data_IF_372033764157
#
_entry.id   IF_372033764157
#
_cell.length_a   1.000
_cell.length_b   1.000
_cell.length_c   1.000
_cell.angle_alpha   90.00
_cell.angle_beta   90.00
_cell.angle_gamma   90.00
#
_symmetry.space_group_name_H-M   'P 1'
#
loop_
_entity.id
_entity.type
_entity.pdbx_description
1 polymer ?
#
# COMPACT_ATOMS: atom_id res chain seq x y z
N UNK A 1 5.89 1.51 -23.08
CA UNK A 1 5.37 3.00 -23.21
C UNK A 1 5.09 2.77 -24.41
N UNK A 2 3.98 3.78 -24.89
CA UNK A 2 3.59 4.19 -26.39
C UNK A 2 3.43 5.40 -26.97
N UNK A 3 3.93 5.88 -27.55
CA UNK A 3 4.65 7.13 -27.90
C UNK A 3 4.16 6.89 -29.59
N UNK A 4 2.93 7.97 -29.44
CA UNK A 4 2.01 8.30 -30.89
C UNK A 4 1.62 9.48 -30.59
N UNK A 5 1.32 10.24 -31.47
CA UNK A 5 1.41 11.50 -32.26
C UNK A 5 -0.39 11.28 -32.59
N UNK A 6 -0.55 10.33 -33.33
CA UNK A 6 -1.80 10.04 -33.84
C UNK A 6 -2.69 9.73 -32.31
N UNK A 7 -3.66 9.85 -32.21
CA UNK A 7 -4.69 9.75 -30.80
C UNK A 7 -5.13 8.50 -30.98
N UNK A 8 -6.37 8.41 -32.46
CA UNK A 8 -6.63 7.32 -32.76
C UNK A 8 -5.85 6.30 -33.10
N UNK A 9 -4.82 6.28 -33.78
CA UNK A 9 -3.89 5.16 -34.09
C UNK A 9 -3.59 4.93 -32.30
N UNK A 10 -3.23 5.63 -31.48
CA UNK A 10 -2.65 5.51 -30.30
C UNK A 10 -3.94 4.50 -29.22
N UNK A 11 -4.64 5.43 -29.12
CA UNK A 11 -5.83 4.32 -28.31
C UNK A 11 -6.44 3.17 -29.53
N UNK A 12 -5.92 2.68 -30.68
CA UNK A 12 -6.40 2.02 -31.48
C UNK A 12 -5.23 0.23 -30.53
N UNK A 13 -4.12 0.69 -30.86
CA UNK A 13 -2.97 -0.14 -30.26
C UNK A 13 -2.76 -0.04 -28.75
N UNK A 14 -3.21 1.03 -27.76
CA UNK A 14 -3.79 0.60 -26.35
C UNK A 14 -4.70 -0.18 -26.19
N UNK A 15 -5.90 -0.22 -26.96
CA UNK A 15 -7.03 -1.31 -27.08
C UNK A 15 -6.60 -2.79 -27.46
N UNK A 16 -5.85 -2.58 -28.71
CA UNK A 16 -5.36 -4.13 -28.39
C UNK A 16 -4.06 -4.70 -27.80
N UNK A 17 -3.60 -4.24 -27.22
CA UNK A 17 -2.54 -4.46 -26.02
C UNK A 17 -3.09 -4.45 -24.82
N UNK A 18 -4.38 -4.14 -24.52
CA UNK A 18 -5.19 -4.47 -23.25
C UNK A 18 -5.90 -5.57 -23.31
N UNK A 19 -6.24 -6.34 -24.42
CA UNK A 19 -6.90 -7.37 -24.90
C UNK A 19 -5.70 -8.52 -24.94
N UNK A 20 -4.80 -8.36 -25.39
CA UNK A 20 -3.51 -9.07 -25.71
C UNK A 20 -3.02 -9.61 -23.58
N UNK A 21 -3.43 -8.34 -22.90
CA UNK A 21 -2.87 -8.94 -21.69
C UNK A 21 -3.80 -9.47 -20.56
N UNK A 22 -5.35 -9.26 -21.17
CA UNK A 22 -6.26 -10.11 -20.75
C UNK A 22 -6.36 -11.59 -20.77
N UNK A 23 -6.16 -12.17 -22.56
CA UNK A 23 -5.83 -12.75 -23.17
C UNK A 23 -4.92 -14.12 -21.95
N UNK A 24 -3.71 -12.63 -22.12
CA UNK A 24 -2.60 -14.22 -21.15
C UNK A 24 -2.79 -14.32 -19.99
N UNK A 25 -3.59 -13.48 -18.72
CA UNK A 25 -4.11 -14.04 -17.59
C UNK A 25 -5.39 -15.00 -17.59
N UNK A 26 -5.61 -15.64 -19.17
CA UNK A 26 -6.10 -16.65 -19.17
C UNK A 26 -5.52 -18.07 -19.69
N UNK A 27 -5.18 -19.35 -18.57
CA UNK A 27 -4.44 -20.42 -19.26
C UNK A 27 -4.50 -20.93 -20.41
N UNK A 28 -6.03 -20.92 -20.49
CA UNK A 28 -7.21 -21.79 -21.62
C UNK A 28 -6.61 -21.49 -22.86
N UNK A 29 -6.38 -19.98 -23.33
CA UNK A 29 -6.24 -19.28 -24.23
C UNK A 29 -4.43 -19.60 -24.76
N UNK A 30 -4.49 -20.38 -25.94
CA UNK A 30 -3.15 -20.26 -26.86
C UNK A 30 -2.88 -19.06 -27.57
N UNK A 31 -3.43 -18.53 -27.99
CA UNK A 31 -3.19 -17.62 -29.49
C UNK A 31 -3.32 -16.04 -28.47
N UNK A 32 -3.10 -15.18 -27.89
CA UNK A 32 -3.06 -13.62 -27.87
C UNK A 32 -3.57 -13.00 -28.52
N UNK A 33 -2.90 -13.11 -29.96
CA UNK A 33 -3.13 -11.98 -30.80
C UNK A 33 -1.40 -11.14 -30.55
N UNK A 34 -0.75 -11.35 -29.79
CA UNK A 34 0.50 -10.34 -29.65
C UNK A 34 1.37 -10.24 -30.92
N UNK A 35 2.09 -11.40 -31.59
CA UNK A 35 2.04 -11.54 -32.95
C UNK A 35 1.54 -10.57 -33.94
N UNK A 36 0.47 -10.77 -34.12
CA UNK A 36 -0.48 -9.66 -35.26
C UNK A 36 -0.34 -8.55 -34.75
N UNK A 37 -0.24 -8.32 -33.33
CA UNK A 37 -0.70 -6.53 -33.29
C UNK A 37 1.08 -5.84 -32.81
N UNK A 38 1.97 -6.96 -33.00
CA UNK A 38 3.40 -6.25 -33.38
C UNK A 38 3.46 -6.21 -34.79
N UNK A 39 3.22 -6.83 -35.33
CA UNK A 39 3.36 -6.74 -37.29
C UNK A 39 2.77 -5.61 -37.20
N UNK A 40 1.31 -5.57 -36.88
CA UNK A 40 0.63 -4.13 -37.20
C UNK A 40 1.73 -2.85 -36.82
N UNK A 41 1.78 -2.52 -35.45
CA UNK A 41 2.23 -1.82 -35.04
C UNK A 41 3.77 -1.34 -35.68
N UNK A 42 4.71 -2.62 -35.86
CA UNK A 42 5.33 -2.48 -36.53
C UNK A 42 5.47 -1.67 -38.16
N UNK A 43 4.28 -2.06 -39.11
CA UNK A 43 3.72 -1.57 -39.98
C UNK A 43 3.82 -0.11 -40.01
N UNK A 44 2.88 0.08 -39.36
CA UNK A 44 2.24 1.57 -38.71
C UNK A 44 3.71 2.15 -38.58
N UNK A 45 4.33 2.00 -37.82
CA UNK A 45 5.54 3.04 -37.41
C UNK A 45 6.25 3.20 -38.79
N UNK A 46 6.88 2.12 -39.58
CA UNK A 46 7.50 1.75 -40.92
C UNK A 46 6.55 3.23 -41.82
N UNK A 47 5.20 3.31 -42.05
CA UNK A 47 4.66 4.45 -42.48
C UNK A 47 5.06 5.84 -42.12
N UNK A 48 5.39 6.31 -40.64
CA UNK A 48 5.57 6.79 -40.24
C UNK A 48 6.99 7.93 -41.04
N UNK A 49 8.18 6.66 -40.90
CA UNK A 49 9.65 6.84 -41.29
C UNK A 49 10.16 5.58 -41.03
N UNK A 50 11.69 5.66 -41.40
CA UNK A 50 12.43 5.25 -40.43
C UNK A 50 12.42 4.11 -39.50
N UNK A 51 12.35 2.43 -39.48
CA UNK A 51 12.05 2.46 -38.12
C UNK A 51 13.87 1.45 -37.49
N UNK A 52 14.17 1.92 -36.34
CA UNK A 52 15.27 1.38 -36.18
C UNK A 52 15.17 0.91 -34.49
N UNK A 53 15.65 0.13 -34.41
CA UNK A 53 15.91 -0.25 -32.15
C UNK A 53 16.87 0.57 -32.18
N UNK A 54 17.01 1.41 -30.73
CA UNK A 54 18.42 1.58 -30.25
C UNK A 54 17.72 0.60 -28.75
N UNK A 55 19.28 0.72 -27.62
CA UNK A 55 19.43 0.37 -26.45
C UNK A 55 20.05 1.20 -25.88
N UNK A 56 19.82 1.77 -24.53
CA UNK A 56 20.67 2.55 -23.77
C UNK A 56 20.83 1.80 -22.38
N UNK A 57 22.27 1.66 -22.05
CA UNK A 57 22.49 1.26 -21.09
C UNK A 57 21.89 1.95 -19.66
N UNK A 58 21.40 1.74 -18.67
CA UNK A 58 21.63 2.37 -17.52
C UNK A 58 21.64 1.15 -15.94
N UNK A 59 23.05 1.30 -16.29
CA UNK A 59 23.73 0.06 -15.17
C UNK A 59 23.41 0.49 -13.68
N UNK A 60 23.34 2.22 -13.19
CA UNK A 60 23.14 2.38 -12.44
C UNK A 60 21.83 2.57 -11.76
N UNK A 61 20.88 2.21 -12.45
CA UNK A 61 19.45 2.60 -12.08
C UNK A 61 18.27 1.52 -11.28
N UNK A 62 18.03 2.08 -10.31
CA UNK A 62 16.89 1.44 -9.11
C UNK A 62 15.57 2.01 -9.32
N UNK A 63 15.53 -0.02 -9.07
CA UNK A 63 13.76 -0.27 -9.24
C UNK A 63 12.81 0.80 -8.53
N UNK A 64 12.79 1.71 -7.56
CA UNK A 64 12.09 2.90 -6.55
C UNK A 64 12.14 4.18 -7.63
N UNK A 65 12.98 4.20 -8.44
CA UNK A 65 13.15 5.35 -9.51
C UNK A 65 11.97 4.78 -10.74
N UNK A 66 11.72 3.77 -11.04
CA UNK A 66 10.96 3.27 -12.57
C UNK A 66 10.07 4.28 -12.81
N UNK A 67 8.52 4.40 -11.56
CA UNK A 67 7.89 5.74 -12.20
C UNK A 67 8.16 7.15 -12.74
N UNK A 68 9.46 7.63 -12.01
CA UNK A 68 9.88 9.07 -12.46
C UNK A 68 10.60 8.68 -14.10
N UNK A 69 11.39 7.15 -14.36
CA UNK A 69 12.10 7.26 -15.18
C UNK A 69 11.14 7.10 -16.26
N UNK A 70 10.15 6.17 -16.36
CA UNK A 70 9.04 6.39 -16.82
C UNK A 70 8.50 7.63 -17.99
N UNK A 71 8.34 8.05 -16.93
CA UNK A 71 7.27 9.81 -17.45
C UNK A 71 8.51 10.51 -18.03
N UNK A 72 10.33 10.73 -17.64
CA UNK A 72 11.06 11.31 -18.92
C UNK A 72 11.02 11.00 -19.90
N UNK A 73 11.33 9.37 -19.67
CA UNK A 73 11.42 8.86 -21.10
C UNK A 73 10.11 9.09 -21.97
N UNK A 74 9.30 9.48 -21.49
CA UNK A 74 8.09 9.82 -22.86
C UNK A 74 8.14 11.15 -23.15
N UNK A 75 8.44 12.04 -21.96
CA UNK A 75 8.76 13.09 -22.31
C UNK A 75 10.06 13.57 -23.73
N UNK A 76 11.04 12.56 -23.23
CA UNK A 76 12.16 12.95 -23.87
C UNK A 76 11.88 12.23 -25.18
N UNK A 77 11.11 11.09 -25.28
CA UNK A 77 11.27 10.87 -27.25
C UNK A 77 10.40 11.62 -27.43
N UNK A 78 9.24 12.04 -27.28
CA UNK A 78 8.47 13.28 -27.67
C UNK A 78 9.31 14.44 -28.22
N UNK A 79 9.82 15.30 -27.65
CA UNK A 79 10.80 15.93 -27.69
C UNK A 79 11.78 15.81 -28.96
N UNK A 80 12.15 14.70 -28.91
CA UNK A 80 13.31 14.16 -29.97
C UNK A 80 12.38 13.81 -31.35
N UNK A 81 11.09 14.29 -31.15
CA UNK A 81 10.26 13.74 -32.20
C UNK A 81 9.81 12.03 -32.90
N UNK A 82 10.45 11.45 -32.03
CA UNK A 82 10.14 9.99 -32.12
C UNK A 82 9.15 9.16 -31.93
N UNK A 83 8.60 8.68 -32.63
CA UNK A 83 7.69 7.71 -32.65
C UNK A 83 7.79 6.13 -32.53
N UNK A 84 7.05 5.69 -31.34
CA UNK A 84 7.20 4.13 -31.31
C UNK A 84 6.84 3.74 -30.12
N UNK A 85 8.01 2.38 -29.86
CA UNK A 85 7.87 1.58 -28.17
C UNK A 85 9.22 1.58 -27.83
N UNK A 86 8.58 2.41 -26.49
CA UNK A 86 10.35 2.01 -25.23
C UNK A 86 9.31 1.09 -24.47
N UNK A 87 10.27 0.08 -23.95
CA UNK A 87 10.67 -0.84 -23.13
C UNK A 87 12.03 -0.50 -22.06
N UNK A 88 11.37 -0.64 -20.70
CA UNK A 88 12.33 -1.14 -19.75
C UNK A 88 12.93 -2.46 -18.83
N UNK A 89 14.05 -2.91 -19.74
CA UNK A 89 14.19 -4.48 -19.32
C UNK A 89 15.45 -4.21 -18.26
N UNK A 90 14.95 -4.63 -16.97
CA UNK A 90 15.97 -4.70 -16.27
C UNK A 90 17.28 -5.84 -15.99
N UNK A 91 16.67 -6.99 -16.88
CA UNK A 91 17.94 -8.15 -17.66
C UNK A 91 17.74 -8.99 -18.34
N UNK A 92 18.35 -8.65 -19.53
CA UNK A 92 18.27 -9.65 -21.03
C UNK A 92 19.16 -10.66 -20.71
N UNK A 93 18.54 -11.62 -21.85
CA UNK A 93 19.59 -12.99 -22.04
C UNK A 93 20.79 -11.82 -23.08
N UNK A 94 20.78 -10.73 -23.71
CA UNK A 94 21.65 -10.55 -24.48
C UNK A 94 22.62 -9.27 -23.76
N UNK A 95 21.63 -8.82 -22.61
CA UNK A 95 22.92 -7.61 -22.20
C UNK A 95 22.32 -7.45 -20.55
N UNK A 96 23.34 -8.25 -19.95
CA UNK A 96 23.47 -8.63 -18.84
C UNK A 96 23.30 -6.96 -17.69
N UNK A 97 22.90 -6.79 -18.18
CA UNK A 97 22.41 -4.90 -17.32
C UNK A 97 21.08 -4.07 -17.99
N UNK A 98 20.56 -3.34 -16.76
CA UNK A 98 18.93 -2.27 -16.91
C UNK A 98 19.80 -1.87 -18.49
N UNK A 99 18.76 -1.68 -18.97
CA UNK A 99 18.72 -0.92 -20.71
C UNK A 99 17.52 -0.74 -20.88
N UNK A 100 17.08 0.86 -21.73
CA UNK A 100 16.15 1.08 -22.41
C UNK A 100 15.49 0.36 -23.36
N UNK A 101 14.97 -0.16 -24.09
CA UNK A 101 15.15 -0.48 -25.46
C UNK A 101 13.87 0.45 -26.35
N UNK A 102 13.99 0.93 -27.32
CA UNK A 102 13.48 2.09 -27.87
C UNK A 102 13.48 1.32 -29.79
N UNK A 103 12.04 1.23 -29.99
CA UNK A 103 11.89 0.50 -31.14
C UNK A 103 10.74 1.61 -32.21
N UNK A 104 11.48 2.29 -33.14
CA UNK A 104 10.73 3.78 -33.90
C UNK A 104 11.55 4.66 -34.66
N UNK A 105 10.74 5.64 -35.20
CA UNK A 105 11.37 6.32 -36.02
C UNK A 105 12.34 7.73 -35.45
N UNK A 106 13.00 8.37 -36.04
CA UNK A 106 14.13 9.12 -35.53
C UNK A 106 15.02 8.78 -34.04
N UNK A 107 15.65 6.99 -34.16
CA UNK A 107 15.99 6.36 -33.52
C UNK A 107 17.40 7.06 -32.83
N UNK A 108 18.21 7.93 -33.77
CA UNK A 108 19.23 8.44 -33.60
C UNK A 108 19.34 9.64 -32.90
N UNK A 109 18.61 10.65 -32.83
CA UNK A 109 18.02 11.46 -32.17
C UNK A 109 17.73 11.13 -30.54
N UNK A 110 16.48 10.12 -30.61
CA UNK A 110 16.27 9.29 -29.52
C UNK A 110 17.43 8.28 -28.46
N UNK A 111 18.02 8.21 -29.47
CA UNK A 111 19.39 7.37 -28.44
C UNK A 111 19.90 8.58 -27.73
N UNK A 112 20.59 9.53 -28.52
CA UNK A 112 21.12 10.34 -28.21
C UNK A 112 20.64 11.35 -26.76
N UNK A 113 19.20 11.37 -27.26
CA UNK A 113 18.41 12.18 -25.74
C UNK A 113 18.02 11.32 -24.41
N UNK A 114 18.10 10.14 -24.89
CA UNK A 114 17.87 9.30 -24.04
C UNK A 114 19.45 9.14 -23.06
N UNK A 115 19.85 8.98 -24.09
CA UNK A 115 21.58 8.81 -23.51
C UNK A 115 21.60 9.70 -22.17
N UNK A 116 21.62 11.16 -22.70
CA UNK A 116 21.47 12.15 -22.02
C UNK A 116 20.61 11.98 -20.84
N UNK A 117 19.47 11.96 -20.76
CA UNK A 117 18.67 11.39 -20.21
C UNK A 117 19.34 10.71 -18.38
N UNK A 118 20.01 9.33 -19.55
CA UNK A 118 20.03 8.33 -18.34
C UNK A 118 21.81 8.66 -17.38
N UNK A 119 22.59 9.71 -18.00
CA UNK A 119 23.48 10.24 -17.62
C UNK A 119 22.96 11.52 -16.47
N UNK A 120 22.46 12.31 -17.04
CA UNK A 120 21.45 13.15 -16.17
C UNK A 120 21.16 12.88 -14.90
N UNK A 121 20.74 11.51 -14.73
CA UNK A 121 19.85 10.75 -13.95
C UNK A 121 21.10 9.91 -13.53
N UNK A 122 22.24 9.71 -13.55
CA UNK A 122 23.25 9.55 -12.86
C UNK A 122 23.50 7.89 -12.99
N UNK A 123 22.71 7.09 -13.72
CA UNK A 123 22.36 6.21 -13.91
C UNK A 123 23.54 5.27 -14.97
N UNK A 124 24.22 6.34 -15.44
CA UNK A 124 25.79 6.08 -16.42
C UNK A 124 26.54 7.17 -15.93
N UNK A 125 28.11 7.12 -16.42
CA UNK A 125 28.90 8.10 -15.88
C UNK A 125 28.76 8.85 -17.41
N UNK A 126 29.00 8.53 -18.50
CA UNK A 126 29.06 9.50 -19.59
C UNK A 126 28.54 8.79 -20.94
N UNK A 127 28.00 9.66 -21.72
CA UNK A 127 27.33 9.47 -23.31
C UNK A 127 27.60 8.27 -23.93
N UNK A 128 28.84 8.02 -24.31
CA UNK A 128 29.54 7.14 -24.92
C UNK A 128 29.06 5.56 -24.20
N UNK A 129 29.46 5.28 -23.34
CA UNK A 129 28.92 4.53 -22.28
C UNK A 129 27.57 3.53 -22.74
N UNK A 130 26.32 5.13 -22.33
CA UNK A 130 25.26 4.69 -22.05
C UNK A 130 24.67 4.57 -23.76
N UNK A 131 25.48 4.35 -24.13
CA UNK A 131 25.18 4.45 -26.32
C UNK A 131 25.79 3.80 -26.32
N UNK A 132 26.25 2.84 -25.97
CA UNK A 132 27.07 1.55 -25.90
C UNK A 132 28.38 1.60 -26.93
N UNK A 133 28.50 2.70 -27.19
CA UNK A 133 29.81 3.62 -28.19
C UNK A 133 31.24 3.28 -27.42
N UNK A 134 31.72 1.80 -27.60
CA UNK A 134 32.93 1.49 -26.83
C UNK A 134 32.42 0.50 -25.57
N UNK A 135 30.92 0.51 -24.81
CA UNK A 135 31.06 0.03 -23.73
C UNK A 135 31.64 -1.00 -23.90
N UNK A 136 32.53 -1.32 -22.69
CA UNK A 136 32.97 -2.84 -22.46
C UNK A 136 31.55 -3.66 -21.14
N UNK A 137 31.85 -4.57 -21.63
CA UNK A 137 30.86 -5.52 -20.88
C UNK A 137 31.08 -5.61 -19.39
N UNK A 138 29.86 -5.65 -18.53
CA UNK A 138 30.10 -5.17 -17.19
C UNK A 138 31.29 -7.03 -16.48
N UNK A 139 30.96 -7.46 -17.36
CA UNK A 139 31.49 -8.90 -16.83
C UNK A 139 32.85 -9.17 -17.53
N UNK A 140 33.28 -8.14 -18.14
CA UNK A 140 34.67 -8.37 -18.32
C UNK A 140 35.69 -6.94 -17.88
N UNK A 141 34.94 -6.52 -16.90
CA UNK A 141 35.78 -5.00 -15.82
C UNK A 141 35.77 -6.07 -14.19
N UNK A 142 34.46 -6.49 -14.11
CA UNK A 142 34.49 -6.99 -12.27
C UNK A 142 35.21 -8.65 -12.60
N UNK A 143 36.44 -8.71 -11.62
CA UNK A 143 36.81 -10.32 -11.43
C UNK A 143 35.79 -10.68 -10.23
N UNK A 144 34.07 -10.14 -10.05
CA UNK A 144 33.44 -9.82 -9.21
C UNK A 144 32.23 -9.96 -9.54
N UNK A 145 31.68 -10.46 -10.99
CA UNK A 145 30.59 -9.92 -11.27
C UNK A 145 29.57 -11.15 -10.01
N UNK A 146 28.66 -10.62 -9.52
CA UNK A 146 27.95 -10.75 -8.72
C UNK A 146 26.35 -11.84 -9.74
N UNK A 147 26.19 -12.79 -9.95
CA UNK A 147 25.38 -13.30 -10.27
C UNK A 147 24.69 -13.72 -9.14
N UNK A 148 23.40 -12.36 -9.49
CA UNK A 148 22.24 -12.50 -8.50
C UNK A 148 21.86 -14.26 -8.66
N UNK A 149 21.06 -14.87 -7.64
CA UNK A 149 20.26 -15.92 -7.79
C UNK A 149 19.43 -15.77 -7.73
N UNK A 150 18.37 -15.72 -8.63
CA UNK A 150 16.54 -15.67 -8.78
C UNK A 150 16.03 -16.12 -7.53
N UNK A 151 16.34 -17.27 -6.90
CA UNK A 151 15.96 -17.80 -5.85
C UNK A 151 16.16 -17.38 -4.72
N UNK A 152 17.46 -16.38 -4.54
CA UNK A 152 17.60 -15.46 -3.30
C UNK A 152 16.71 -14.00 -3.20
N UNK A 153 16.59 -13.74 -4.03
CA UNK A 153 15.69 -12.31 -4.66
C UNK A 153 13.99 -13.22 -4.33
N UNK A 154 13.50 -14.30 -4.92
CA UNK A 154 12.58 -14.76 -4.35
C UNK A 154 11.99 -15.13 -3.04
N UNK A 155 12.87 -15.37 -2.39
CA UNK A 155 13.52 -15.56 -0.65
C UNK A 155 13.23 -14.40 -0.29
N UNK A 156 13.66 -13.15 -0.56
CA UNK A 156 13.32 -12.19 -0.18
C UNK A 156 12.05 -11.44 0.17
N UNK A 157 11.57 -11.19 -1.26
CA UNK A 157 10.06 -10.93 -1.77
C UNK A 157 9.10 -11.86 -0.43
N UNK A 158 9.67 -13.00 -0.20
CA UNK A 158 8.71 -13.90 0.32
C UNK A 158 8.70 -13.59 1.86
N UNK A 159 9.69 -13.30 2.01
CA UNK A 159 10.04 -12.53 3.38
C UNK A 159 9.41 -11.72 3.75
N UNK A 160 9.75 -10.68 3.06
CA UNK A 160 8.50 -9.38 2.89
C UNK A 160 7.10 -9.21 2.89
N UNK A 161 6.42 -10.21 2.26
CA UNK A 161 5.14 -10.44 2.00
C UNK A 161 5.04 -11.04 3.74
N UNK A 162 5.62 -12.08 3.81
CA UNK A 162 4.93 -12.94 5.30
C UNK A 162 5.70 -11.52 6.70
N UNK A 163 6.39 -10.53 6.21
CA UNK A 163 6.59 -9.95 7.21
C UNK A 163 5.52 -8.75 7.38
N UNK A 164 4.74 -8.30 6.28
CA UNK A 164 3.48 -7.74 5.65
C UNK A 164 2.10 -8.46 6.40
N UNK A 165 2.19 -9.34 6.04
CA UNK A 165 1.16 -10.18 6.62
C UNK A 165 0.40 -10.42 8.21
N UNK A 166 2.35 -10.55 8.80
CA UNK A 166 2.40 -10.63 10.41
C UNK A 166 1.89 -8.91 10.49
N UNK A 167 2.44 -8.21 10.27
CA UNK A 167 1.79 -6.36 10.58
C UNK A 167 0.55 -6.69 10.30
N UNK A 168 -0.12 -6.88 9.61
CA UNK A 168 -1.51 -6.84 9.43
C UNK A 168 -2.38 -7.67 10.31
N UNK A 169 -1.82 -8.78 10.65
CA UNK A 169 -2.53 -9.67 11.95
C UNK A 169 -2.02 -8.90 12.80
N UNK A 170 -1.12 -8.08 13.49
CA UNK A 170 -0.85 -7.33 14.88
C UNK A 170 -1.39 -6.27 14.77
N UNK A 171 -1.97 -5.32 13.66
CA UNK A 171 -2.74 -4.49 13.39
C UNK A 171 -4.82 -4.83 13.57
N UNK A 172 -4.96 -5.73 13.18
CA UNK A 172 -6.03 -6.38 13.51
C UNK A 172 -6.26 -6.74 14.98
N UNK A 173 -5.40 -7.70 15.23
CA UNK A 173 -4.88 -8.12 17.30
C UNK A 173 -5.26 -6.81 18.11
N UNK A 174 -4.31 -5.47 17.37
CA UNK A 174 -4.35 -4.34 18.99
C UNK A 174 -5.85 -3.86 17.87
N UNK A 175 -6.45 -3.39 17.43
CA UNK A 175 -7.91 -3.12 16.82
C UNK A 175 -8.91 -4.02 17.50
N UNK A 176 -8.49 -5.37 17.94
CA UNK A 176 -9.64 -6.07 18.90
C UNK A 176 -9.24 -5.74 20.77
N UNK A 177 -8.39 -5.54 21.05
CA UNK A 177 -7.95 -5.17 22.30
C UNK A 177 -8.18 -3.94 22.16
N UNK A 178 -8.43 -2.86 21.45
CA UNK A 178 -8.77 -1.15 21.45
C UNK A 178 -10.23 -1.49 21.55
N UNK A 179 -10.92 -2.40 20.93
CA UNK A 179 -12.65 -2.67 21.35
C UNK A 179 -12.54 -2.98 22.45
N UNK A 180 -11.93 -4.43 23.02
CA UNK A 180 -12.16 -4.67 24.61
C UNK A 180 -12.03 -3.39 25.53
N UNK A 181 -11.39 -2.67 25.26
CA UNK A 181 -10.79 -1.47 26.12
C UNK A 181 -12.18 -0.37 26.44
N UNK A 182 -12.55 0.17 24.78
CA UNK A 182 -13.56 0.32 24.93
C UNK A 182 -14.88 -0.24 25.92
N UNK A 183 -15.25 -1.54 25.46
CA UNK A 183 -16.13 -2.22 26.06
C UNK A 183 -16.01 -1.74 27.32
N UNK A 184 -15.31 -2.45 28.18
CA UNK A 184 -14.42 -2.61 29.67
C UNK A 184 -14.92 -0.92 30.14
N UNK A 185 -14.41 0.10 29.43
CA UNK A 185 -14.44 1.23 29.84
C UNK A 185 -16.49 1.97 30.06
N UNK A 186 -16.64 1.33 29.15
CA UNK A 186 -18.33 1.85 29.06
C UNK A 186 -19.05 1.09 29.97
N UNK A 187 -18.67 -0.54 30.08
CA UNK A 187 -19.26 -1.14 31.59
C UNK A 187 -18.71 -0.64 32.87
N UNK A 188 -17.52 0.01 33.18
CA UNK A 188 -17.22 0.73 33.71
C UNK A 188 -18.30 2.07 34.31
N UNK A 189 -18.29 3.02 34.01
CA UNK A 189 -18.80 3.97 33.19
C UNK A 189 -20.42 3.91 33.63
N UNK A 190 -21.18 2.64 33.04
CA UNK A 190 -22.29 1.97 33.44
C UNK A 190 -22.58 1.51 34.78
N UNK A 191 -21.25 1.00 35.53
CA UNK A 191 -21.34 0.44 37.21
C UNK A 191 -20.96 2.08 38.52
N UNK A 192 -20.56 3.24 37.66
CA UNK A 192 -20.20 4.16 38.73
C UNK A 192 -21.40 4.76 38.44
N UNK A 193 -22.51 4.95 37.07
CA UNK A 193 -23.73 5.78 37.20
C UNK A 193 -24.94 5.00 38.15
N UNK A 194 -24.66 3.57 38.08
CA UNK A 194 -25.64 2.63 38.76
C UNK A 194 -25.20 2.99 40.93
N UNK A 195 -23.90 3.12 40.62
CA UNK A 195 -23.41 3.42 42.47
C UNK A 195 -24.02 4.66 42.74
N UNK A 196 -23.74 5.88 41.85
CA UNK A 196 -24.09 7.29 41.95
C UNK A 196 -26.11 7.01 42.25
N UNK A 197 -26.84 6.15 41.39
CA UNK A 197 -28.16 6.30 41.40
C UNK A 197 -28.69 5.23 43.07
N UNK A 198 -27.73 4.34 43.50
CA UNK A 198 -28.11 3.61 44.49
C UNK A 198 -27.67 4.48 45.76
N UNK A 199 -26.40 5.46 45.21
CA UNK A 199 -26.23 6.44 46.71
C UNK A 199 -26.86 7.45 46.85
N UNK A 200 -27.25 8.02 45.38
CA UNK A 200 -29.03 9.00 45.87
C UNK A 200 -30.31 8.26 46.30
N UNK A 201 -30.63 7.65 45.80
CA UNK A 201 -31.19 7.02 46.31
C UNK A 201 -31.16 6.59 48.13
N UNK A 202 -30.31 6.45 48.19
CA UNK A 202 -29.87 5.90 49.51
C UNK A 202 -30.61 7.39 50.37
N UNK A 203 -29.68 8.72 50.03
CA UNK A 203 -30.33 9.62 50.44
C UNK A 203 -31.36 10.33 50.67
N UNK A 204 -31.73 10.16 49.66
CA UNK A 204 -33.24 10.47 49.90
C UNK A 204 -33.87 9.79 50.47
N UNK A 205 -33.66 8.33 50.82
CA UNK A 205 -34.41 7.87 51.60
C UNK A 205 -34.06 8.12 53.18
N UNK A 206 -32.83 8.56 53.29
CA UNK A 206 -32.46 9.16 54.56
C UNK A 206 -33.34 10.54 55.00
N UNK A 207 -33.59 11.33 53.59
CA UNK A 207 -34.13 12.24 53.85
C UNK A 207 -35.44 12.27 54.56
N UNK A 208 -36.37 11.42 54.10
CA UNK A 208 -37.37 10.67 54.32
C UNK A 208 -38.24 10.57 55.80
N UNK A 209 -36.95 10.92 56.78
CA UNK A 209 -37.09 10.78 58.21
C UNK A 209 -36.62 12.10 58.68
N UNK A 210 -36.97 12.79 58.76
CA UNK A 210 -36.97 14.50 59.27
C UNK A 210 -37.00 14.55 60.56
N UNK A 211 -35.97 14.64 61.37
CA UNK A 211 -35.50 14.64 63.20
C UNK A 211 -37.34 15.17 63.43
N UNK A 212 -37.76 15.88 62.44
CA UNK A 212 -39.18 16.27 63.25
C UNK A 212 -40.29 15.63 63.35
N UNK A 213 -40.28 15.20 62.18
CA UNK A 213 -41.37 13.44 61.83
C UNK A 213 -40.85 12.86 62.87
N UNK A 214 -40.19 12.18 63.19
CA UNK A 214 -39.55 11.24 64.41
C UNK A 214 -40.27 11.70 65.69
N UNK A 215 -40.05 12.97 66.31
CA UNK A 215 -40.24 13.31 67.53
C UNK A 215 -41.93 13.27 67.58
N UNK A 216 -42.34 13.76 66.32
CA UNK A 216 -44.37 13.51 66.63
C UNK A 216 -44.48 12.37 66.76
N UNK A 217 -43.84 11.11 65.72
CA UNK A 217 -44.45 9.93 65.54
C UNK A 217 -44.00 9.07 67.35
N UNK A 218 -43.23 9.89 68.58
CA UNK A 218 -42.55 9.41 69.30
C UNK A 218 -43.56 10.33 70.36
N UNK A 219 -44.02 11.18 70.42
CA UNK A 219 -44.72 12.20 71.06
C UNK A 219 -46.33 11.09 70.85
N UNK A 220 -46.85 10.81 70.17
CA UNK A 220 -48.02 10.27 70.05
C UNK A 220 -47.86 9.16 70.10
N UNK A 221 -47.39 8.21 70.82
CA UNK A 221 -47.31 6.76 71.01
C UNK A 221 -48.11 6.41 72.08
N UNK A 222 -48.83 5.87 72.22
CA UNK A 222 -49.38 5.14 73.41
C UNK A 222 -48.58 4.54 74.40
N UNK A 223 -48.49 4.78 76.33
CA UNK A 223 -47.65 4.73 77.15
C UNK A 223 -47.59 3.13 76.68
N UNK A 224 -48.35 2.55 76.66
CA UNK A 224 -48.29 1.01 76.84
C UNK A 224 -47.04 0.48 75.32
N UNK A 225 -47.44 1.13 74.08
CA UNK A 225 -46.75 0.67 73.16
C UNK A 225 -45.15 0.83 73.69
N UNK A 226 -45.13 1.53 74.06
CA UNK A 226 -43.77 2.50 74.07
C UNK A 226 -42.79 1.87 74.93
N UNK A 227 -43.29 1.15 75.79
CA UNK A 227 -43.23 -0.16 77.25
C UNK A 227 -42.37 -1.41 76.22
N UNK A 228 -43.74 -1.93 75.91
CA UNK A 228 -43.57 -2.63 74.88
C UNK A 228 -42.24 -2.77 74.16
N UNK A 229 -41.90 -1.91 73.21
CA UNK A 229 -40.75 -1.55 72.05
C UNK A 229 -39.71 -1.59 72.94
N UNK A 230 -39.33 -1.31 74.23
CA UNK A 230 -38.48 -1.16 74.97
C UNK A 230 -38.13 -2.13 75.61
N UNK A 231 -38.60 -3.16 75.99
CA UNK A 231 -39.00 -4.55 75.93
C UNK A 231 -38.72 -5.49 74.83
N UNK A 232 -38.48 -5.19 73.78
CA UNK A 232 -38.73 -5.98 72.67
C UNK A 232 -36.70 -5.26 72.12
N UNK A 233 -36.44 -4.30 72.28
CA UNK A 233 -35.24 -4.40 72.17
C UNK A 233 -34.27 -4.25 73.13
N UNK A 234 -34.46 -4.74 74.25
CA UNK A 234 -33.94 -5.29 75.44
C UNK A 234 -33.63 -6.64 75.69
N UNK A 235 -34.72 -8.04 75.08
CA UNK A 235 -34.59 -8.85 74.42
C UNK A 235 -34.18 -8.94 73.27
N UNK A 236 -33.54 -8.16 72.19
CA UNK A 236 -32.69 -8.69 71.05
C UNK A 236 -31.44 -8.25 71.46
N UNK A 237 -30.85 -7.51 72.36
CA UNK A 237 -29.65 -6.81 72.95
C UNK A 237 -29.13 -8.62 73.92
N UNK A 238 -29.61 -9.08 74.41
CA UNK A 238 -29.62 -10.08 75.36
C UNK A 238 -29.48 -11.59 74.60
N UNK A 239 -29.99 -11.48 73.04
CA UNK A 239 -29.89 -12.97 72.33
C UNK A 239 -28.74 -12.55 71.64
N UNK A 240 -27.85 -11.40 71.69
CA UNK A 240 -26.44 -11.27 70.86
C UNK A 240 -25.39 -11.37 71.88
#
# INVERSE_FOLDING_TARGET
MLIIDDLAAKEFFERKIEDIVERRRNPDVVKTGATETKRMLLAYLHQQGEVRTVNIWMRGFRLDELSELKRRIEEVIAAAGGIGVAEIHLQDREINSPHIQYVGTNAEAVEAALAQLVVDMGYENDLASAMSKNAIPVWMEMSGAYVFDLDEQKRELEQYEAAREKRKKIEEEIGDILKDIRSLKDQFVDEIKRLQERHVSRLERRREKSPRQVKKEVRNKDLNTAVDDYFRRRRKKRRR
#
